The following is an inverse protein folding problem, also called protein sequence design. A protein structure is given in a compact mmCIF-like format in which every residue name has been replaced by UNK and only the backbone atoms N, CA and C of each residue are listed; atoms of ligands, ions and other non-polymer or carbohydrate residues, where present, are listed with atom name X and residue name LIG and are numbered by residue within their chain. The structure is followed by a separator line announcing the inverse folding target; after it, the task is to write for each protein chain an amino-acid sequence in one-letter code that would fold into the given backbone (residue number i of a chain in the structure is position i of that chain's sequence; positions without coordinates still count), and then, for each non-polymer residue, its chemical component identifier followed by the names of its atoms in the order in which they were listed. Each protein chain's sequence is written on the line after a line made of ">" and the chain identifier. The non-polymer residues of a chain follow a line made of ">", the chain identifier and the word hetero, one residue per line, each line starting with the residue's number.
data_IF_301542805741
#
_entry.id   IF_301542805741
#
_cell.length_a   1.000
_cell.length_b   1.000
_cell.length_c   1.000
_cell.angle_alpha   90.00
_cell.angle_beta   90.00
_cell.angle_gamma   90.00
#
_symmetry.space_group_name_H-M   'P 1'
#
loop_
_entity.id
_entity.type
_entity.pdbx_description
1 polymer ?
#
# COMPACT_ATOMS: atom_id res chain seq x y z
N UNK A 1 23.58 0.37 7.92
CA UNK A 1 23.92 0.59 9.28
C UNK A 1 22.66 -0.70 10.08
N UNK A 2 22.51 -0.95 11.23
CA UNK A 2 21.75 -1.91 11.56
C UNK A 2 21.11 -1.30 13.00
N UNK A 3 19.71 -1.57 13.08
CA UNK A 3 19.09 -0.75 14.13
C UNK A 3 18.71 -1.70 15.00
N UNK A 4 18.17 -1.91 16.34
CA UNK A 4 17.45 -2.88 17.19
C UNK A 4 16.33 -2.38 18.04
N UNK A 5 15.27 -3.02 17.41
CA UNK A 5 13.99 -2.12 17.92
C UNK A 5 13.36 -3.14 19.02
N UNK A 6 12.80 -2.23 19.92
CA UNK A 6 12.07 -2.98 21.32
C UNK A 6 11.52 -4.61 21.15
N UNK A 7 11.25 -5.39 19.82
CA UNK A 7 11.39 -6.56 19.80
C UNK A 7 12.55 -7.28 20.14
N UNK A 8 13.67 -6.65 20.00
CA UNK A 8 14.90 -7.30 19.61
C UNK A 8 15.34 -7.64 18.26
N UNK A 9 14.83 -7.47 17.55
CA UNK A 9 15.14 -7.80 15.94
C UNK A 9 15.50 -6.78 15.21
N UNK A 10 16.67 -6.92 14.41
CA UNK A 10 17.59 -5.75 14.01
C UNK A 10 16.76 -5.77 12.11
N UNK A 11 16.21 -4.02 12.35
CA UNK A 11 16.30 -3.37 10.55
C UNK A 11 17.42 -3.27 10.36
N UNK A 12 17.76 -3.39 8.72
CA UNK A 12 18.65 -3.15 8.11
C UNK A 12 18.39 -1.77 7.26
N UNK A 13 19.23 -0.41 7.72
CA UNK A 13 18.92 0.63 7.49
C UNK A 13 20.22 1.13 6.31
N UNK A 14 20.12 1.45 5.19
CA UNK A 14 20.94 2.45 4.26
C UNK A 14 21.29 3.53 4.88
N UNK A 15 22.76 4.25 5.16
CA UNK A 15 23.31 5.12 5.28
C UNK A 15 23.09 6.52 4.23
N UNK A 16 22.16 6.96 3.99
CA UNK A 16 22.24 7.91 3.01
C UNK A 16 21.89 9.44 3.77
N UNK A 17 22.85 11.15 3.54
CA UNK A 17 22.31 11.59 4.01
C UNK A 17 20.91 12.56 3.49
N UNK A 18 19.59 12.21 4.42
CA UNK A 18 18.32 12.61 4.46
C UNK A 18 18.71 13.61 4.87
N UNK A 19 17.94 14.78 4.34
CA UNK A 19 17.35 16.19 5.04
C UNK A 19 16.10 15.92 6.32
N UNK A 20 16.53 16.49 7.68
CA UNK A 20 15.85 15.88 8.86
C UNK A 20 14.62 15.91 8.83
N UNK A 21 14.20 14.65 9.42
CA UNK A 21 13.07 14.43 9.46
C UNK A 21 12.26 15.22 10.97
N UNK A 22 11.00 15.72 10.47
CA UNK A 22 10.81 16.45 11.25
C UNK A 22 9.63 15.94 12.41
N UNK A 23 9.38 15.88 13.66
CA UNK A 23 8.26 15.89 13.85
C UNK A 23 7.35 16.30 13.88
N UNK A 24 6.00 16.00 14.50
CA UNK A 24 4.57 16.69 14.65
C UNK A 24 4.88 18.33 15.00
N UNK A 25 5.68 18.10 16.21
CA UNK A 25 5.82 19.60 17.06
C UNK A 25 7.00 20.43 16.22
N UNK A 26 7.48 19.77 14.90
CA UNK A 26 8.67 20.93 13.90
C UNK A 26 9.96 20.38 14.57
N UNK A 27 10.20 20.15 15.67
CA UNK A 27 11.66 19.61 15.98
C UNK A 27 12.40 18.16 15.20
N UNK A 28 13.61 18.65 14.56
CA UNK A 28 14.47 17.58 13.90
C UNK A 28 14.29 16.30 15.03
N UNK A 29 14.52 15.52 13.99
CA UNK A 29 14.31 13.97 14.85
C UNK A 29 15.22 12.96 13.76
N UNK A 30 15.82 11.46 14.09
CA UNK A 30 16.87 10.88 13.61
C UNK A 30 16.69 10.11 12.89
N UNK A 31 16.58 9.07 11.82
CA UNK A 31 16.16 7.95 11.49
C UNK A 31 15.69 7.14 12.32
N UNK A 32 16.82 6.30 12.78
CA UNK A 32 16.39 5.74 13.54
C UNK A 32 14.95 5.57 15.16
N UNK A 33 15.38 7.27 15.94
CA UNK A 33 14.34 7.70 16.63
C UNK A 33 13.03 7.63 15.81
N UNK A 34 13.15 7.97 14.90
CA UNK A 34 11.64 8.18 13.86
C UNK A 34 11.19 6.67 13.93
N UNK A 35 11.85 5.59 13.18
CA UNK A 35 11.20 3.98 13.14
C UNK A 35 11.45 3.55 14.87
N UNK A 36 12.06 3.75 15.76
CA UNK A 36 11.78 3.75 17.09
C UNK A 36 10.25 3.92 17.40
N UNK A 37 10.12 5.45 17.30
CA UNK A 37 8.54 5.79 17.30
C UNK A 37 7.67 5.51 16.88
N UNK A 38 7.35 5.21 15.50
CA UNK A 38 6.56 4.16 14.24
C UNK A 38 6.52 2.94 15.18
N UNK A 39 7.53 2.43 15.37
CA UNK A 39 7.21 1.08 15.99
C UNK A 39 6.71 1.10 17.32
N UNK A 40 6.54 1.66 18.09
CA UNK A 40 6.63 2.01 19.46
C UNK A 40 4.85 1.98 18.94
N UNK A 41 4.33 2.71 18.48
CA UNK A 41 3.05 3.08 18.20
C UNK A 41 2.03 2.03 17.42
N UNK A 42 2.74 1.91 16.53
CA UNK A 42 1.91 0.33 15.30
C UNK A 42 0.93 -0.61 16.52
N UNK A 43 1.06 -1.12 17.26
CA UNK A 43 0.15 -1.72 18.15
C UNK A 43 -1.05 -1.11 18.78
N UNK A 44 -0.82 0.43 18.89
CA UNK A 44 -2.62 0.98 18.34
C UNK A 44 -3.63 0.91 17.29
N UNK A 45 -2.53 0.84 16.24
CA UNK A 45 -3.59 0.49 15.35
C UNK A 45 -4.01 -1.24 14.58
N UNK A 46 -3.27 -1.71 15.15
CA UNK A 46 -3.86 -3.51 14.75
C UNK A 46 -3.12 -4.25 15.84
N UNK A 47 -3.31 -5.18 15.97
CA UNK A 47 -2.36 -6.48 16.78
C UNK A 47 -1.30 -7.09 16.22
N UNK A 48 -1.65 -7.91 15.29
CA UNK A 48 -0.70 -8.68 14.25
C UNK A 48 -0.62 -8.83 13.03
N UNK A 49 -0.31 -8.72 12.29
CA UNK A 49 0.34 -8.69 10.87
C UNK A 49 -0.98 -9.40 9.92
N UNK A 50 -1.60 -10.25 10.52
CA UNK A 50 -2.88 -10.91 9.60
C UNK A 50 -4.25 -9.56 9.67
N UNK A 51 -4.21 -8.75 11.01
CA UNK A 51 -5.50 -7.68 11.23
C UNK A 51 -4.51 -6.83 10.38
N UNK A 52 -3.36 -6.54 10.30
CA UNK A 52 -2.88 -5.24 9.56
C UNK A 52 -3.23 -5.51 7.96
N UNK A 53 -3.15 -6.83 7.61
CA UNK A 53 -3.75 -7.30 6.00
C UNK A 53 -4.83 -7.45 5.77
N UNK A 54 -5.97 -7.60 6.89
CA UNK A 54 -7.25 -7.68 6.91
C UNK A 54 -7.23 -6.08 6.47
N UNK A 55 -7.44 -5.27 7.80
CA UNK A 55 -7.59 -4.13 7.31
C UNK A 55 -7.02 -3.11 5.83
N UNK A 56 -5.63 -3.17 5.85
CA UNK A 56 -5.34 -3.12 4.12
C UNK A 56 -5.80 -3.35 2.84
N UNK A 57 -6.62 -4.83 2.49
CA UNK A 57 -7.19 -5.49 1.76
C UNK A 57 -8.44 -4.63 1.06
N UNK A 58 -8.78 -4.06 1.94
CA UNK A 58 -9.76 -2.93 2.10
C UNK A 58 -9.61 -1.74 1.54
N UNK A 59 -10.48 -1.05 0.36
CA UNK A 59 -9.72 -0.07 0.19
C UNK A 59 -10.28 1.27 1.55
N UNK A 60 -11.37 1.35 1.93
CA UNK A 60 -11.70 2.10 2.77
C UNK A 60 -10.95 1.94 4.48
N UNK A 61 -10.69 0.80 4.79
CA UNK A 61 -9.98 0.80 5.70
C UNK A 61 -8.98 0.98 5.78
N UNK A 62 -8.08 0.61 4.57
CA UNK A 62 -6.61 1.21 4.61
C UNK A 62 -6.97 3.00 4.75
N UNK A 63 -7.61 3.61 3.88
CA UNK A 63 -7.78 4.98 3.75
C UNK A 63 -7.91 5.32 5.21
N UNK A 64 -8.89 4.82 6.21
CA UNK A 64 -8.87 5.21 7.67
C UNK A 64 -7.69 4.90 8.37
N UNK A 65 -7.23 3.61 8.34
CA UNK A 65 -5.86 3.10 9.11
C UNK A 65 -4.58 4.37 8.51
N UNK A 66 -4.22 4.69 7.08
CA UNK A 66 -3.64 5.91 6.63
C UNK A 66 -3.69 7.21 7.19
N UNK A 67 -5.26 7.74 7.40
CA UNK A 67 -5.83 8.63 7.80
C UNK A 67 -5.29 9.18 9.77
N UNK A 68 -5.56 7.43 10.26
CA UNK A 68 -5.28 7.64 11.71
C UNK A 68 -3.32 7.70 11.79
N UNK A 69 -2.78 6.89 11.43
CA UNK A 69 -1.10 7.25 11.00
C UNK A 69 -0.98 8.60 10.94
N UNK A 70 -1.42 9.62 10.06
CA UNK A 70 -1.22 10.76 9.74
C UNK A 70 -1.64 11.64 11.07
N UNK A 71 -2.56 11.57 11.66
CA UNK A 71 -2.92 12.51 12.83
C UNK A 71 -2.01 11.70 13.88
N UNK A 72 -1.35 10.70 14.33
CA UNK A 72 -0.12 10.75 14.92
C UNK A 72 1.12 11.12 14.04
N UNK A 73 1.23 11.98 13.23
CA UNK A 73 2.37 12.53 12.34
C UNK A 73 3.14 11.29 11.65
N UNK A 74 2.42 10.27 11.33
CA UNK A 74 3.39 8.96 10.28
C UNK A 74 2.45 9.01 9.08
N UNK A 75 2.39 10.41 8.38
CA UNK A 75 1.26 10.86 6.94
C UNK A 75 2.38 9.78 6.04
N UNK A 76 2.07 10.32 4.66
CA UNK A 76 2.23 9.66 3.71
C UNK A 76 3.61 9.93 3.46
N UNK A 77 3.96 11.11 3.41
CA UNK A 77 5.68 11.55 3.08
C UNK A 77 6.36 11.35 4.38
N UNK A 78 5.79 10.99 5.61
CA UNK A 78 7.03 10.27 6.50
C UNK A 78 7.22 8.96 6.39
N UNK A 79 6.30 8.17 5.36
CA UNK A 79 5.97 6.77 5.23
C UNK A 79 7.11 6.57 3.87
N UNK A 80 6.75 7.74 3.22
CA UNK A 80 7.82 7.32 1.88
C UNK A 80 9.65 7.55 2.87
N UNK A 81 9.58 8.38 3.30
CA UNK A 81 11.00 8.64 3.87
C UNK A 81 11.41 7.03 4.59
N UNK A 82 10.36 6.63 5.62
CA UNK A 82 10.47 5.42 5.70
C UNK A 82 11.00 4.13 4.57
N UNK A 83 10.47 3.80 3.69
CA UNK A 83 10.69 3.50 2.39
C UNK A 83 12.15 3.38 2.04
N UNK A 84 12.95 4.88 1.98
CA UNK A 84 13.68 5.20 1.46
C UNK A 84 15.02 4.89 2.93
N UNK A 85 14.70 4.53 3.87
CA UNK A 85 15.55 4.47 5.10
C UNK A 85 15.47 2.84 5.08
N UNK A 86 14.79 1.92 4.53
CA UNK A 86 14.56 0.51 4.62
C UNK A 86 14.71 0.26 3.20
N UNK A 87 15.14 0.57 2.20
CA UNK A 87 15.24 0.29 0.74
C UNK A 87 14.22 -0.15 -0.10
N UNK A 88 12.82 0.32 0.54
CA UNK A 88 11.66 -0.40 0.35
C UNK A 88 10.91 0.45 -0.81
N UNK A 89 11.21 2.00 -1.71
CA UNK A 89 10.95 2.83 -2.17
C UNK A 89 9.87 2.26 -3.55
N UNK A 90 10.18 0.60 -3.64
CA UNK A 90 9.55 0.14 -4.32
C UNK A 90 8.78 -1.25 -3.88
N UNK A 91 8.47 -1.09 -2.67
CA UNK A 91 7.52 -2.09 -1.97
C UNK A 91 6.04 -0.93 -1.49
N UNK A 92 4.99 -1.90 -1.00
CA UNK A 92 3.84 -1.14 -0.68
C UNK A 92 4.12 -0.41 0.79
N UNK A 93 3.13 0.11 0.96
CA UNK A 93 3.34 1.31 2.15
C UNK A 93 2.68 -0.29 3.55
N UNK A 94 2.08 -1.08 2.63
CA UNK A 94 1.68 -2.13 3.93
C UNK A 94 3.22 -3.22 3.88
N UNK A 95 4.17 -3.50 3.13
CA UNK A 95 4.89 -4.14 3.51
C UNK A 95 5.89 -3.38 4.70
N UNK A 96 6.13 -1.83 4.08
CA UNK A 96 7.03 -1.17 5.21
C UNK A 96 6.11 -1.55 6.71
N UNK A 97 5.40 -0.98 6.86
CA UNK A 97 4.15 -1.48 8.08
C UNK A 97 4.93 -2.33 8.47
N UNK A 98 4.52 -3.91 7.98
CA UNK A 98 4.67 -4.99 8.04
C UNK A 98 6.35 -5.66 8.68
N UNK A 99 7.17 -4.68 7.71
CA UNK A 99 8.40 -4.75 8.14
C UNK A 99 8.81 -3.76 9.25
N UNK A 100 8.65 -2.65 9.63
CA UNK A 100 9.09 -2.17 10.73
C UNK A 100 7.95 -2.99 11.96
N UNK A 101 6.98 -3.24 12.17
CA UNK A 101 6.42 -3.73 13.37
C UNK A 101 6.52 -5.58 13.23
N UNK A 102 7.02 -6.00 12.24
CA UNK A 102 7.04 -7.80 12.73
C UNK A 102 8.38 -8.32 11.97
N UNK A 103 9.36 -7.08 10.85
CA UNK A 103 10.13 -7.83 10.54
C UNK A 103 10.16 -8.77 9.17
N UNK A 104 8.98 -8.61 8.70
CA UNK A 104 8.75 -9.31 7.59
C UNK A 104 9.74 -8.54 6.22
N UNK A 105 10.02 -9.95 5.68
CA UNK A 105 10.98 -8.83 4.16
C UNK A 105 9.95 -8.59 3.42
N UNK A 106 9.88 -6.95 2.87
CA UNK A 106 8.95 -6.10 2.04
C UNK A 106 9.23 -7.10 0.85
N UNK A 107 7.95 -6.70 0.12
CA UNK A 107 7.53 -7.46 -1.21
C UNK A 107 7.27 -5.93 -2.16
N UNK A 108 8.00 -6.14 -3.49
CA UNK A 108 7.50 -5.36 -4.21
C UNK A 108 6.37 -5.21 -4.38
N UNK A 109 5.55 -3.51 -5.35
CA UNK A 109 4.47 -3.57 -5.82
C UNK A 109 4.27 -4.28 -7.04
N UNK A 110 5.34 -4.62 -7.70
CA UNK A 110 5.52 -5.18 -8.54
C UNK A 110 5.14 -6.99 -8.65
N UNK A 111 5.88 -7.81 -7.61
CA UNK A 111 5.68 -8.96 -6.73
C UNK A 111 4.32 -9.16 -6.58
N UNK A 112 3.39 -7.90 -5.92
CA UNK A 112 1.94 -7.84 -5.81
C UNK A 112 1.58 -8.03 -6.75
N UNK A 113 1.58 -7.21 -7.93
CA UNK A 113 0.50 -6.95 -9.16
C UNK A 113 1.00 -8.50 -9.74
N UNK A 114 1.98 -9.01 -9.33
CA UNK A 114 2.22 -10.35 -10.28
C UNK A 114 1.26 -11.26 -9.58
N UNK A 115 1.48 -10.90 -8.06
CA UNK A 115 0.55 -12.40 -7.31
C UNK A 115 -1.16 -12.19 -7.76
N UNK A 116 -1.23 -10.84 -7.58
CA UNK A 116 -2.99 -10.49 -8.48
C UNK A 116 -3.15 -10.75 -9.78
N UNK A 117 -2.65 -10.97 -10.53
CA UNK A 117 -3.11 -11.35 -11.51
C UNK A 117 -3.24 -12.85 -11.82
N UNK A 118 -2.13 -13.89 -11.22
CA UNK A 118 -2.59 -14.78 -11.17
C UNK A 118 -4.23 -15.54 -10.38
N UNK A 119 -4.65 -14.46 -9.71
CA UNK A 119 -5.97 -14.43 -9.67
C UNK A 119 -7.24 -14.20 -10.55
N UNK A 120 -6.72 -13.04 -11.35
CA UNK A 120 -7.39 -12.48 -12.40
C UNK A 120 -8.69 -13.47 -13.40
N UNK A 121 -7.64 -14.37 -13.89
CA UNK A 121 -7.29 -15.34 -14.82
C UNK A 121 -8.61 -16.32 -15.24
N UNK A 122 -9.21 -16.14 -13.74
CA UNK A 122 -10.20 -17.52 -13.47
C UNK A 122 -11.55 -16.67 -12.86
N UNK A 123 -11.41 -15.27 -12.26
CA UNK A 123 -12.37 -14.63 -11.97
C UNK A 123 -13.05 -13.52 -12.63
N UNK A 124 -12.79 -13.09 -13.34
CA UNK A 124 -12.65 -11.93 -14.40
C UNK A 124 -12.89 -12.05 -15.85
N UNK A 125 -14.12 -11.59 -16.84
CA UNK A 125 -14.32 -11.94 -18.09
C UNK A 125 -12.55 -11.05 -19.01
N UNK A 126 -12.68 -10.96 -19.54
CA UNK A 126 -11.39 -10.46 -20.38
C UNK A 126 -11.67 -8.83 -20.59
N UNK A 127 -12.59 -8.10 -20.84
CA UNK A 127 -12.16 -6.90 -21.03
C UNK A 127 -12.06 -6.49 -18.77
N UNK A 128 -13.03 -6.75 -18.31
CA UNK A 128 -12.75 -6.90 -16.70
C UNK A 128 -10.87 -6.67 -16.76
N UNK A 129 -10.44 -7.92 -16.89
CA UNK A 129 -8.94 -8.19 -16.96
C UNK A 129 -8.44 -7.35 -17.45
N UNK A 130 -8.56 -6.65 -18.69
CA UNK A 130 -7.33 -5.80 -18.93
C UNK A 130 -7.81 -4.53 -18.31
N UNK A 131 -8.79 -4.44 -17.92
CA UNK A 131 -9.03 -2.92 -17.05
C UNK A 131 -8.24 -3.14 -15.66
N UNK A 132 -8.51 -4.50 -15.22
CA UNK A 132 -7.67 -4.70 -13.91
C UNK A 132 -6.04 -4.61 -13.81
N UNK A 133 -5.75 -5.07 -14.99
CA UNK A 133 -4.39 -5.22 -15.31
C UNK A 133 -4.13 -3.57 -15.32
N UNK A 134 -4.96 -2.57 -15.80
CA UNK A 134 -4.21 -1.71 -16.58
C UNK A 134 -4.14 -0.45 -15.38
N UNK A 135 -5.11 -0.69 -13.64
CA UNK A 135 -4.70 -0.41 -12.53
C UNK A 135 -3.77 -0.97 -12.29
N UNK A 136 -3.32 -2.22 -12.32
CA UNK A 136 -2.29 -2.56 -11.54
C UNK A 136 -1.28 -1.89 -11.93
N UNK A 137 -1.02 -1.94 -13.48
CA UNK A 137 0.14 -1.11 -14.06
C UNK A 137 0.32 0.28 -13.42
N UNK A 138 -0.73 0.58 -12.84
CA UNK A 138 -0.67 2.35 -12.31
C UNK A 138 -0.19 2.48 -10.89
N UNK A 139 -0.62 1.69 -10.34
CA UNK A 139 -0.30 0.72 -9.25
C UNK A 139 1.47 0.45 -8.62
N UNK A 140 1.85 -0.42 -10.15
CA UNK A 140 2.81 -0.52 -9.64
C UNK A 140 4.33 1.05 -9.79
N UNK A 141 3.48 1.84 -11.03
CA UNK A 141 4.69 2.60 -11.32
C UNK A 141 4.39 4.14 -10.01
N UNK A 142 2.72 4.32 -9.45
CA UNK A 142 2.40 5.65 -9.00
C UNK A 142 2.59 5.20 -7.70
N UNK A 143 1.97 3.48 -7.14
CA UNK A 143 1.82 3.54 -5.56
C UNK A 143 0.37 3.16 -5.55
N UNK A 144 0.45 2.55 -3.94
CA UNK A 144 -1.51 2.31 -3.61
C UNK A 144 -2.30 3.64 -3.64
N UNK A 145 -1.95 4.76 -3.62
CA UNK A 145 -2.96 5.68 -3.96
C UNK A 145 -3.69 4.96 -4.93
N UNK A 146 -3.29 4.81 -6.15
CA UNK A 146 -4.16 4.59 -7.34
C UNK A 146 -5.22 3.76 -7.30
N UNK A 147 -5.23 2.83 -5.93
CA UNK A 147 -6.02 1.99 -5.75
C UNK A 147 -7.21 2.80 -4.47
N UNK A 148 -7.11 3.99 -4.76
CA UNK A 148 -8.17 4.60 -3.61
C UNK A 148 -9.68 4.53 -4.25
N UNK A 149 -10.52 4.39 -3.69
CA UNK A 149 -11.86 4.22 -4.55
C UNK A 149 -12.33 5.51 -5.34
N UNK A 150 -11.77 6.64 -4.74
CA UNK A 150 -12.15 8.20 -5.63
C UNK A 150 -11.36 8.19 -6.80
N UNK A 151 -10.12 7.17 -7.13
CA UNK A 151 -9.54 6.99 -8.22
C UNK A 151 -10.12 6.69 -9.00
N UNK A 152 -11.50 6.07 -8.80
CA UNK A 152 -12.14 4.78 -9.86
C UNK A 152 -12.44 5.78 -10.62
N UNK A 153 -12.94 6.62 -10.96
CA UNK A 153 -13.84 7.82 -11.60
C UNK A 153 -12.71 8.14 -13.19
N UNK A 154 -11.27 8.39 -12.00
CA UNK A 154 -9.91 9.14 -13.12
C UNK A 154 -9.73 7.79 -13.81
N UNK A 155 -9.54 6.69 -13.45
CA UNK A 155 -8.69 5.66 -14.11
C UNK A 155 -9.78 4.77 -15.26
N UNK A 156 -11.18 5.38 -14.56
CA UNK A 156 -12.13 4.49 -16.21
C UNK A 156 -11.91 5.76 -16.93
N UNK A 157 -11.90 7.49 -16.83
CA UNK A 157 -11.55 8.54 -17.79
C UNK A 157 -10.22 8.19 -18.62
N UNK A 158 -9.60 7.62 -17.81
CA UNK A 158 -8.09 7.02 -18.75
C UNK A 158 -8.15 6.36 -19.35
N UNK A 159 -8.62 4.55 -19.07
CA UNK A 159 -8.78 3.61 -19.88
C UNK A 159 -9.60 3.69 -20.91
N UNK A 160 -10.58 4.55 -20.70
CA UNK A 160 -11.42 4.51 -22.14
C UNK A 160 -11.94 5.84 -22.33
N UNK A 161 -10.62 6.74 -22.33
CA UNK A 161 -10.80 7.71 -23.25
C UNK A 161 -12.03 8.81 -22.56
N UNK A 162 -12.68 9.03 -22.08
CA UNK A 162 -13.36 9.95 -21.53
C UNK A 162 -15.18 9.33 -21.63
N UNK A 163 -14.75 7.84 -22.31
CA UNK A 163 -16.26 7.56 -22.62
C UNK A 163 -17.03 6.66 -21.41
N UNK A 164 -17.74 6.79 -20.89
CA UNK A 164 -18.63 6.47 -20.03
C UNK A 164 -19.31 5.47 -20.81
N UNK A 165 -19.79 5.49 -21.60
CA UNK A 165 -20.29 4.36 -22.49
C UNK A 165 -19.62 3.13 -22.59
N UNK A 166 -18.79 3.26 -23.16
CA UNK A 166 -17.77 2.03 -23.29
C UNK A 166 -17.39 1.56 -22.30
N UNK A 167 -16.95 2.20 -21.35
CA UNK A 167 -16.57 1.82 -20.10
C UNK A 167 -17.72 0.53 -18.91
N UNK A 168 -19.12 0.90 -19.27
CA UNK A 168 -20.17 0.64 -18.88
C UNK A 168 -20.18 -0.57 -19.90
N UNK A 169 -20.36 -1.05 -21.07
CA UNK A 169 -20.44 -1.54 -21.79
C UNK A 169 -19.47 -2.80 -21.60
N UNK A 170 -18.09 -2.41 -21.71
CA UNK A 170 -17.37 -3.68 -21.16
C UNK A 170 -17.02 -4.15 -19.97
N UNK A 171 -17.31 -3.67 -18.74
CA UNK A 171 -17.00 -3.35 -17.29
C UNK A 171 -18.69 -4.23 -16.81
N UNK A 172 -19.72 -3.09 -17.21
CA UNK A 172 -21.00 -3.65 -16.83
C UNK A 172 -21.62 -2.85 -15.76
N UNK A 173 -22.37 -2.87 -14.48
CA UNK A 173 -22.93 -1.42 -14.52
C UNK A 173 -22.09 -1.10 -13.25
N UNK A 174 -22.62 0.77 -13.44
CA UNK A 174 -21.34 0.96 -12.12
C UNK A 174 -21.45 1.14 -11.33
N UNK A 175 -22.07 -0.04 -10.51
CA UNK A 175 -22.32 -0.62 -8.66
C UNK A 175 -21.22 -1.66 -9.06
N UNK A 176 -21.31 -2.50 -10.34
CA UNK A 176 -20.58 -3.64 -10.34
C UNK A 176 -19.29 -3.07 -10.63
N UNK A 177 -18.86 -2.50 -10.82
CA UNK A 177 -17.26 -1.80 -11.42
C UNK A 177 -17.05 -1.54 -10.33
N UNK A 178 -17.70 -0.72 -9.63
CA UNK A 178 -17.18 0.12 -7.98
C UNK A 178 -16.79 -1.47 -7.39
N UNK A 179 -17.84 -2.63 -6.95
CA UNK A 179 -17.44 -3.88 -6.09
C UNK A 179 -16.19 -4.33 -6.63
N UNK A 180 -16.04 -4.76 -8.14
CA UNK A 180 -14.81 -5.33 -8.78
C UNK A 180 -13.64 -4.56 -8.45
N UNK A 181 -13.88 -3.63 -8.74
CA UNK A 181 -12.47 -2.49 -7.74
C UNK A 181 -11.77 -2.60 -6.80
N UNK A 182 -12.94 -2.46 -5.82
CA UNK A 182 -12.83 -2.89 -4.26
C UNK A 182 -12.23 -4.10 -4.08
N UNK A 183 -13.46 -5.18 -4.41
CA UNK A 183 -13.07 -6.97 -4.52
C UNK A 183 -11.82 -7.24 -4.85
N UNK A 184 -10.94 -6.59 -6.12
CA UNK A 184 -9.80 -7.25 -6.38
C UNK A 184 -8.38 -7.12 -5.72
N UNK A 185 -8.77 -5.80 -5.06
CA UNK A 185 -7.12 -5.31 -4.59
C UNK A 185 -6.88 -6.71 -3.26
N UNK A 186 -8.11 -7.02 -2.73
CA UNK A 186 -7.35 -8.40 -1.70
C UNK A 186 -6.48 -9.26 -2.00
N UNK A 187 -5.91 -9.54 -3.31
CA UNK A 187 -5.56 -10.30 -4.68
C UNK A 187 -3.82 -10.27 -4.38
N UNK A 188 -3.59 -8.53 -4.24
CA UNK A 188 -2.14 -7.97 -4.04
C UNK A 188 -1.63 -8.77 -2.65
N UNK A 189 -2.74 -9.10 -1.50
CA UNK A 189 -2.25 -9.50 -0.45
C UNK A 189 -2.68 -10.40 0.28
N UNK A 190 -3.21 -11.78 -1.55
CA UNK A 190 -3.48 -12.99 -0.53
C UNK A 190 -1.58 -13.54 -1.02
N UNK A 191 -1.74 -14.40 0.72
CA UNK A 191 -0.48 -15.36 0.78
C UNK A 191 -0.49 -16.83 -0.12
N UNK A 192 0.14 -17.15 -1.29
CA UNK A 192 0.69 -18.36 -1.63
C UNK A 192 1.11 -19.21 -0.50
N UNK A 193 0.05 -20.19 -0.50
CA UNK A 193 0.49 -21.10 0.59
C UNK A 193 2.14 -21.75 -0.18
N UNK A 194 2.97 -21.67 0.52
CA UNK A 194 4.41 -22.50 0.02
C UNK A 194 4.53 -24.00 0.37
#
# INVERSE_FOLDING_TARGET
>A
MKVRLADGKERTLQYRPVTSLWRADGSPMSEPQFLESLFRWLPDFFKDEAELRAIWSVPDTRKTLLQRLAERGFGREQLAEVQKIIDAEKCDLFDVLAHVAYALPPVTREARAATARGYLSTRFNAKQRAFLDFVLSRYVSFGVGELDQENLSPLLRLKYYNSTSDAVDDLGRPDDIGRMFAGFQRYLYQQTDK
#
